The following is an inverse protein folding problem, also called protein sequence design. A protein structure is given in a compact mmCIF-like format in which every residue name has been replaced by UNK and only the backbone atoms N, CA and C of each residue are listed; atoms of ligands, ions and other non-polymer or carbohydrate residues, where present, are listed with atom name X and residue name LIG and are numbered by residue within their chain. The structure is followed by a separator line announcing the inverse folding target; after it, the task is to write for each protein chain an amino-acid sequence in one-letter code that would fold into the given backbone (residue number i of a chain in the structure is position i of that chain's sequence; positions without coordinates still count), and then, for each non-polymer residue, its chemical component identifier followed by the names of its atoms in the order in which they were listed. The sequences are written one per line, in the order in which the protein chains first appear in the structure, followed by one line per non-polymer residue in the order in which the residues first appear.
data_IF_743926704566
#
_entry.id   IF_743926704566
#
_cell.length_a   1.000
_cell.length_b   1.000
_cell.length_c   1.000
_cell.angle_alpha   90.00
_cell.angle_beta   90.00
_cell.angle_gamma   90.00
#
_symmetry.space_group_name_H-M   'P 1'
#
loop_
_entity.id
_entity.type
_entity.pdbx_description
1 polymer ?
#
# COMPACT_ATOMS: atom_id res chain seq x y z
N UNK A 1 9.71 -3.87 6.55
CA UNK A 1 9.22 -4.91 7.58
C UNK A 1 8.19 -4.52 8.58
N UNK A 2 7.81 -5.30 9.24
CA UNK A 2 6.06 -4.40 9.91
C UNK A 2 7.12 -4.09 11.21
N UNK A 3 8.30 -4.90 11.78
CA UNK A 3 8.51 -4.17 13.39
C UNK A 3 9.32 -3.07 12.96
N UNK A 4 9.85 -2.58 11.93
CA UNK A 4 10.56 -1.24 10.98
C UNK A 4 9.75 -0.21 11.58
N UNK A 5 8.52 -0.69 10.82
CA UNK A 5 7.20 0.27 10.92
C UNK A 5 6.20 0.64 12.16
N UNK A 6 6.76 -0.29 13.32
CA UNK A 6 5.50 -0.50 14.47
C UNK A 6 6.86 0.49 15.55
N UNK A 7 7.98 0.39 15.24
CA UNK A 7 9.30 0.86 16.06
C UNK A 7 9.37 2.72 15.06
N UNK A 8 9.46 2.89 13.94
CA UNK A 8 9.77 3.89 13.43
C UNK A 8 8.32 4.91 13.23
N UNK A 9 7.30 4.44 13.37
CA UNK A 9 6.27 4.85 13.33
C UNK A 9 5.76 6.24 11.79
N UNK A 10 6.62 6.21 10.64
CA UNK A 10 6.67 6.26 9.50
C UNK A 10 6.77 5.22 8.20
N UNK A 11 6.48 6.15 7.56
CA UNK A 11 6.41 4.88 6.28
C UNK A 11 6.21 6.18 4.94
N UNK A 12 6.66 5.13 3.58
CA UNK A 12 6.74 5.68 2.77
C UNK A 12 5.84 4.61 1.31
N UNK A 13 5.05 5.66 0.75
CA UNK A 13 4.32 4.72 -0.41
C UNK A 13 4.44 5.34 -1.65
N UNK A 14 5.23 4.70 -2.65
CA UNK A 14 4.82 4.94 -4.21
C UNK A 14 4.13 4.35 -4.42
N UNK A 15 3.19 5.06 -5.48
CA UNK A 15 2.13 4.76 -6.06
C UNK A 15 2.19 4.76 -7.34
N UNK A 16 2.75 4.40 -8.46
CA UNK A 16 2.85 4.24 -9.66
C UNK A 16 1.63 3.43 -10.75
N UNK A 17 1.06 4.84 -11.33
CA UNK A 17 0.15 4.30 -11.92
C UNK A 17 0.02 5.21 -13.56
N UNK A 18 -0.45 4.45 -14.61
CA UNK A 18 -0.65 5.22 -16.15
C UNK A 18 -0.70 6.49 -15.45
N UNK A 19 -1.79 7.10 -15.24
CA UNK A 19 -2.26 8.23 -15.01
C UNK A 19 -2.23 9.18 -13.37
N UNK A 20 -1.36 8.32 -12.83
CA UNK A 20 -0.73 8.77 -11.58
C UNK A 20 0.35 8.17 -11.05
N UNK A 21 2.02 8.76 -10.79
CA UNK A 21 2.93 8.68 -9.89
C UNK A 21 2.62 9.18 -8.76
N UNK A 22 2.77 9.05 -7.71
CA UNK A 22 2.95 9.79 -6.06
C UNK A 22 3.75 9.54 -5.27
N UNK A 23 4.23 10.10 -4.65
CA UNK A 23 5.18 9.65 -3.04
C UNK A 23 4.33 10.02 -1.89
N UNK A 24 4.36 9.14 -1.39
CA UNK A 24 3.47 9.55 0.20
C UNK A 24 4.28 9.22 1.07
N UNK A 25 4.22 10.66 2.43
CA UNK A 25 4.70 10.33 3.40
C UNK A 25 3.30 10.36 4.22
N UNK A 26 3.48 8.77 5.02
CA UNK A 26 2.87 8.41 6.30
C UNK A 26 3.09 8.06 7.57
N UNK A 27 1.61 8.14 8.19
CA UNK A 27 2.42 8.29 9.47
C UNK A 27 1.43 7.09 10.25
N UNK A 28 2.00 6.73 11.14
CA UNK A 28 1.04 5.16 11.91
C UNK A 28 0.55 5.63 13.20
N UNK A 29 -0.76 5.62 12.69
CA UNK A 29 -1.87 5.95 13.52
C UNK A 29 -2.35 4.56 14.48
N UNK A 30 -2.17 3.43 13.81
CA UNK A 30 -2.88 2.48 14.69
C UNK A 30 -2.62 0.27 13.97
N UNK A 31 -2.20 -0.26 15.29
CA UNK A 31 -1.70 -1.22 14.73
C UNK A 31 -0.39 -1.47 15.20
N UNK A 32 0.00 -3.08 14.89
CA UNK A 32 -0.48 -3.96 13.82
C UNK A 32 -1.75 -4.79 14.70
N UNK A 33 -2.69 -4.20 13.78
CA UNK A 33 -3.74 -5.50 13.87
C UNK A 33 -3.65 -7.01 13.09
N UNK A 34 -4.47 -7.95 13.74
CA UNK A 34 -4.93 -9.07 13.47
C UNK A 34 -5.01 -8.66 12.63
N UNK A 35 -4.93 -9.87 10.81
CA UNK A 35 -5.65 -10.23 10.26
C UNK A 35 -6.57 -11.45 10.48
N UNK A 36 -7.73 -11.49 10.43
CA UNK A 36 -8.80 -12.80 10.86
C UNK A 36 -8.28 -13.65 9.42
N UNK A 37 -8.20 -14.96 9.35
CA UNK A 37 -8.45 -15.67 8.64
C UNK A 37 -6.52 -15.84 7.79
N UNK A 38 -6.10 -15.20 8.01
CA UNK A 38 -4.46 -15.07 8.59
C UNK A 38 -3.57 -16.27 8.45
N UNK A 39 -4.10 -17.41 9.73
CA UNK A 39 -3.89 -18.13 10.14
C UNK A 39 -2.37 -18.21 10.49
N UNK A 40 -1.63 -18.82 9.99
CA UNK A 40 0.44 -18.67 10.18
C UNK A 40 0.80 -18.07 9.27
N UNK A 41 0.06 -17.17 8.38
CA UNK A 41 0.76 -16.42 7.39
C UNK A 41 1.62 -14.84 8.53
N UNK A 42 1.10 -14.79 10.04
CA UNK A 42 1.06 -13.70 10.67
C UNK A 42 1.06 -12.42 10.12
N UNK A 43 -0.17 -11.90 9.11
CA UNK A 43 -0.74 -11.09 8.54
C UNK A 43 -1.04 -9.79 9.88
N UNK A 44 -0.59 -8.78 9.33
CA UNK A 44 -0.98 -7.23 10.55
C UNK A 44 -1.64 -6.47 9.47
N UNK A 45 -2.82 -5.33 9.88
CA UNK A 45 -2.84 -4.52 9.66
C UNK A 45 -2.45 -3.27 10.17
N UNK A 46 -2.30 -2.18 9.56
CA UNK A 46 -1.50 -0.78 10.03
C UNK A 46 -2.49 0.22 9.48
N UNK A 47 -3.08 1.26 10.22
CA UNK A 47 -3.28 2.39 9.81
C UNK A 47 -3.16 3.24 9.52
N UNK A 48 -2.52 4.14 8.06
CA UNK A 48 -1.63 5.38 8.07
C UNK A 48 -2.08 6.34 8.13
N UNK A 49 -2.04 7.24 8.46
CA UNK A 49 -2.70 9.07 8.38
C UNK A 49 -1.69 9.46 7.10
N UNK A 50 -1.72 10.11 5.64
CA UNK A 50 -1.31 10.59 4.84
C UNK A 50 -0.61 12.33 5.20
N UNK A 51 0.57 12.34 5.34
CA UNK A 51 1.04 13.51 6.09
C UNK A 51 1.47 14.27 4.49
N UNK A 52 1.76 13.93 3.24
CA UNK A 52 2.49 14.17 2.20
C UNK A 52 2.53 14.05 1.25
N UNK A 53 1.68 14.42 -0.02
CA UNK A 53 1.48 14.00 -1.38
C UNK A 53 2.41 14.47 -2.42
N UNK A 54 3.78 13.50 -2.85
CA UNK A 54 4.10 14.68 -3.72
C UNK A 54 3.85 13.73 -4.99
N UNK A 55 3.17 14.60 -6.06
CA UNK A 55 3.18 13.95 -7.18
C UNK A 55 3.94 14.15 -8.29
N UNK A 56 4.66 13.27 -8.71
CA UNK A 56 5.38 13.23 -10.22
C UNK A 56 4.41 13.75 -11.65
N UNK A 57 4.36 15.11 -12.17
CA UNK A 57 3.79 15.55 -12.83
C UNK A 57 4.80 15.92 -14.16
N UNK A 58 4.48 15.58 -15.22
CA UNK A 58 5.27 15.97 -16.50
C UNK A 58 5.84 17.28 -16.66
N UNK A 59 6.96 17.26 -16.46
CA UNK A 59 7.38 18.79 -16.84
C UNK A 59 6.93 19.10 -18.44
N UNK A 60 6.55 19.99 -18.85
CA UNK A 60 6.84 21.35 -20.36
C UNK A 60 8.16 20.60 -21.42
N UNK A 61 9.02 20.16 -20.49
CA UNK A 61 10.19 19.58 -21.82
C UNK A 61 10.22 17.81 -21.84
N UNK A 62 9.56 17.33 -21.11
CA UNK A 62 9.28 16.16 -21.13
C UNK A 62 8.52 15.38 -22.50
N UNK A 63 7.47 16.37 -22.84
CA UNK A 63 6.78 16.36 -24.13
C UNK A 63 5.58 15.53 -24.24
N UNK A 64 4.77 14.96 -22.62
CA UNK A 64 4.47 14.18 -22.69
C UNK A 64 4.73 12.81 -22.08
N UNK A 65 5.99 12.42 -22.21
CA UNK A 65 6.24 11.24 -21.71
C UNK A 65 5.44 10.87 -20.37
N UNK A 66 5.28 9.82 -20.48
CA UNK A 66 4.14 8.95 -19.30
C UNK A 66 4.49 7.36 -19.31
N UNK A 67 4.03 6.87 -18.24
CA UNK A 67 4.45 5.82 -17.83
C UNK A 67 2.76 5.22 -18.55
N UNK A 68 3.15 4.00 -19.17
CA UNK A 68 1.18 3.77 -20.61
C UNK A 68 1.14 2.37 -19.86
N UNK A 69 1.44 2.08 -18.64
CA UNK A 69 1.02 0.52 -17.99
C UNK A 69 1.52 0.64 -16.56
N UNK A 70 1.12 0.44 -15.64
CA UNK A 70 1.42 0.26 -14.55
C UNK A 70 2.43 -1.03 -14.11
N UNK A 71 2.66 -0.95 -12.91
CA UNK A 71 4.04 -2.19 -12.62
C UNK A 71 2.68 -3.24 -12.81
N UNK A 72 3.37 -4.74 -13.61
CA UNK A 72 2.80 -6.26 -13.56
C UNK A 72 4.13 -6.97 -12.34
N UNK A 73 3.32 -7.92 -12.05
CA UNK A 73 4.34 -8.71 -11.18
C UNK A 73 4.17 -10.13 -11.77
N UNK A 74 5.11 -11.23 -12.08
CA UNK A 74 5.63 -12.11 -12.78
C UNK A 74 5.83 -13.17 -11.88
N UNK A 75 5.00 -14.28 -11.39
CA UNK A 75 3.64 -14.64 -12.20
C UNK A 75 2.36 -13.43 -11.71
N UNK A 76 1.70 -13.65 -12.51
CA UNK A 76 0.63 -13.00 -11.72
C UNK A 76 0.14 -13.24 -10.24
N UNK A 77 -0.36 -12.91 -9.48
CA UNK A 77 -0.62 -13.12 -8.19
C UNK A 77 -1.85 -13.97 -7.86
N UNK A 78 -1.93 -15.10 -7.75
CA UNK A 78 -3.64 -15.89 -8.03
C UNK A 78 -4.17 -15.24 -6.68
N UNK A 79 -5.59 -14.81 -6.65
CA UNK A 79 -6.17 -13.83 -5.84
C UNK A 79 -7.08 -15.11 -4.98
N UNK A 80 -7.19 -16.50 -5.57
CA UNK A 80 -7.80 -17.53 -4.68
C UNK A 80 -6.52 -18.22 -3.54
N UNK A 81 -5.23 -17.84 -3.44
CA UNK A 81 -4.12 -17.97 -2.26
C UNK A 81 -5.03 -17.81 -1.00
N UNK A 82 -4.76 -18.52 -0.02
CA UNK A 82 -5.55 -18.01 1.44
C UNK A 82 -4.99 -16.39 1.80
N UNK A 83 -3.93 -16.57 1.71
CA UNK A 83 -3.22 -15.14 1.79
C UNK A 83 -4.11 -13.82 1.18
N UNK A 84 -3.92 -14.42 -0.11
CA UNK A 84 -4.77 -13.22 -0.96
C UNK A 84 -6.17 -12.80 -0.69
N UNK A 85 -7.32 -13.99 -0.26
CA UNK A 85 -8.53 -14.04 0.31
C UNK A 85 -8.82 -13.21 1.72
N UNK A 86 -7.34 -13.85 3.02
CA UNK A 86 -7.23 -13.05 3.82
C UNK A 86 -7.30 -11.58 3.82
N UNK A 87 -6.24 -11.32 2.96
CA UNK A 87 -5.90 -9.93 2.68
C UNK A 87 -7.38 -9.14 2.37
N UNK A 88 -8.39 -9.82 0.85
CA UNK A 88 -9.10 -8.71 0.60
C UNK A 88 -10.68 -8.92 1.67
N UNK A 89 -10.35 -9.84 2.11
CA UNK A 89 -11.69 -10.21 3.29
C UNK A 89 -11.30 -9.00 4.31
N UNK A 90 -10.28 -8.38 4.41
CA UNK A 90 -9.55 -7.60 5.59
C UNK A 90 -9.81 -6.20 4.86
N UNK A 91 -9.62 -6.30 4.10
CA UNK A 91 -9.95 -4.51 2.94
C UNK A 91 -11.76 -4.03 2.99
N UNK A 92 -12.46 -5.80 2.94
CA UNK A 92 -13.29 -4.94 2.98
C UNK A 92 -14.47 -5.05 3.68
N UNK A 93 -13.93 -5.10 5.30
CA UNK A 93 -14.74 -4.73 6.82
C UNK A 93 -14.04 -3.54 7.18
N UNK A 94 -14.96 -2.29 7.57
CA UNK A 94 -13.99 -1.18 8.26
C UNK A 94 -13.09 -1.48 9.38
N UNK A 95 -11.65 -1.39 9.35
CA UNK A 95 -10.94 -1.57 10.51
C UNK A 95 -10.27 -0.31 11.19
N UNK A 96 -10.27 0.67 10.06
CA UNK A 96 -9.52 1.95 10.76
C UNK A 96 -10.73 2.82 11.62
N UNK A 97 -10.16 2.44 13.07
CA UNK A 97 -10.17 3.57 14.48
C UNK A 97 -9.51 4.27 14.37
N UNK A 98 -9.88 6.03 14.45
CA UNK A 98 -8.99 6.86 14.59
C UNK A 98 -9.63 7.86 15.64
#
# INVERSE_FOLDING_TARGET
SAENLARRRVATLLVIEPDTIAYLKLRLLDGPLPVEGAGDLGLGFFLLEVEEVVEDAPADWEGGVRLTQAVTYAPAPDLDEPWARAVLAALASPRARA
#
